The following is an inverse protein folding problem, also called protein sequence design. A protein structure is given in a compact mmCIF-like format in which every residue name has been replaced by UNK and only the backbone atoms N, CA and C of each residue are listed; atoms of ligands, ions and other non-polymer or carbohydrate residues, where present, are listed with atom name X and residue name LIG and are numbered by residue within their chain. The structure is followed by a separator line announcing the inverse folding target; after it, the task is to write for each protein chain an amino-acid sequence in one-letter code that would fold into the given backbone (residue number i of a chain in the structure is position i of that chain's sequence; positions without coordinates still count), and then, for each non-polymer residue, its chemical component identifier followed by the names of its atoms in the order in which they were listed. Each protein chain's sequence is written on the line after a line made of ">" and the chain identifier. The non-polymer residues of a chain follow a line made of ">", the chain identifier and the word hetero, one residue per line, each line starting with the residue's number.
data_IF_050212572742
#
_entry.id   IF_050212572742
#
_cell.length_a   1.000
_cell.length_b   1.000
_cell.length_c   1.000
_cell.angle_alpha   90.00
_cell.angle_beta   90.00
_cell.angle_gamma   90.00
#
_symmetry.space_group_name_H-M   'P 1'
#
loop_
_entity.id
_entity.type
_entity.pdbx_description
1 polymer ?
#
# COMPACT_ATOMS: atom_id res chain seq x y z
N UNK A 1 9.50 22.68 34.44
CA UNK A 1 9.19 21.77 33.85
C UNK A 1 9.48 21.69 32.53
N UNK A 2 10.15 20.65 32.71
CA UNK A 2 10.38 20.16 31.18
C UNK A 2 9.43 20.93 29.95
N UNK A 3 9.55 21.67 29.07
CA UNK A 3 9.11 22.42 27.96
C UNK A 3 8.00 21.19 27.38
N UNK A 4 8.62 20.00 26.92
CA UNK A 4 7.61 19.04 26.43
C UNK A 4 6.74 18.78 27.15
N UNK A 5 7.01 18.38 28.58
CA UNK A 5 5.91 17.82 29.29
C UNK A 5 4.75 18.76 29.68
N UNK A 6 4.63 19.58 29.51
CA UNK A 6 3.95 21.02 29.64
C UNK A 6 3.27 21.22 28.16
N UNK A 7 3.76 20.75 27.06
CA UNK A 7 2.98 20.61 26.03
C UNK A 7 1.79 19.02 25.49
N UNK A 8 2.68 18.13 26.02
CA UNK A 8 1.72 17.01 26.07
C UNK A 8 0.67 16.83 26.69
N UNK A 9 0.21 17.91 27.89
CA UNK A 9 -0.96 17.72 28.41
C UNK A 9 -1.66 18.67 27.75
N UNK A 10 -1.28 19.83 26.76
CA UNK A 10 -2.32 20.91 26.16
C UNK A 10 -2.72 19.99 24.43
N UNK A 11 -1.94 19.26 24.13
CA UNK A 11 -2.52 18.87 22.96
C UNK A 11 -3.88 17.78 23.30
N UNK A 12 -4.43 17.41 24.01
CA UNK A 12 -5.57 16.75 23.74
C UNK A 12 -6.64 18.11 23.78
N UNK A 13 -6.47 19.16 23.49
CA UNK A 13 -7.76 19.70 23.78
C UNK A 13 -8.31 20.28 22.54
N UNK A 14 -9.83 20.55 22.53
CA UNK A 14 -10.74 20.79 21.64
C UNK A 14 -10.68 21.87 20.99
N UNK A 15 -9.93 22.86 21.50
CA UNK A 15 -9.49 24.22 20.25
C UNK A 15 -8.51 23.94 19.26
N UNK A 16 -9.05 23.86 18.15
CA UNK A 16 -8.76 23.64 16.65
C UNK A 16 -7.02 24.81 16.85
N UNK A 17 -8.06 25.84 17.11
CA UNK A 17 -6.72 27.21 17.29
C UNK A 17 -5.90 27.22 18.07
N UNK A 18 -5.84 26.73 19.01
CA UNK A 18 -5.08 25.87 20.42
C UNK A 18 -4.50 24.85 19.92
N UNK A 19 -4.64 23.96 19.24
CA UNK A 19 -3.98 23.03 18.32
C UNK A 19 -3.10 23.29 17.53
N UNK A 20 -3.30 24.17 16.27
CA UNK A 20 -2.59 24.78 15.35
C UNK A 20 -1.80 25.65 15.60
N UNK A 21 -1.94 26.42 17.02
CA UNK A 21 -0.64 27.49 17.29
C UNK A 21 0.52 26.54 18.16
N UNK A 22 0.05 25.36 18.99
CA UNK A 22 1.18 24.27 19.76
C UNK A 22 2.24 23.88 18.11
N UNK A 23 1.62 23.02 17.55
CA UNK A 23 2.35 22.46 16.03
C UNK A 23 2.74 23.65 15.32
N UNK A 24 2.37 24.71 15.15
CA UNK A 24 2.64 25.83 14.39
C UNK A 24 3.60 26.60 14.83
N UNK A 25 3.93 26.82 15.92
CA UNK A 25 4.54 28.05 17.11
C UNK A 25 5.21 27.60 18.02
N UNK A 26 4.70 27.21 18.86
CA UNK A 26 4.99 26.86 20.16
C UNK A 26 5.96 25.55 20.34
N UNK A 27 5.92 24.58 19.69
CA UNK A 27 6.69 23.38 19.35
C UNK A 27 8.28 24.22 18.42
N UNK A 28 7.42 24.59 17.01
CA UNK A 28 8.98 24.80 16.58
C UNK A 28 9.69 25.65 17.38
N UNK A 29 9.47 26.74 18.62
CA UNK A 29 10.18 27.69 19.04
C UNK A 29 11.12 26.85 20.23
N UNK A 30 10.49 26.07 20.55
CA UNK A 30 11.17 25.01 21.40
C UNK A 30 12.40 24.04 20.39
N UNK A 31 11.92 24.00 19.25
CA UNK A 31 13.26 23.61 18.43
C UNK A 31 14.57 24.41 18.14
N UNK A 32 13.85 25.79 17.89
CA UNK A 32 14.89 26.42 16.87
C UNK A 32 15.77 27.37 18.12
N UNK A 33 15.28 26.65 19.15
CA UNK A 33 16.68 27.28 20.64
C UNK A 33 17.41 26.05 20.70
N UNK A 34 17.20 24.80 20.69
CA UNK A 34 18.79 23.60 20.76
C UNK A 34 18.58 23.14 19.43
N UNK A 35 20.01 22.76 19.47
CA UNK A 35 20.28 20.91 18.20
C UNK A 35 19.37 19.78 18.91
N UNK A 36 19.14 19.22 17.75
CA UNK A 36 17.98 17.95 17.94
C UNK A 36 18.67 16.89 18.25
N UNK A 37 18.38 16.83 19.82
CA UNK A 37 19.50 15.93 20.64
C UNK A 37 18.03 14.39 19.76
N UNK A 38 18.77 13.29 20.26
CA UNK A 38 18.15 11.86 20.96
C UNK A 38 16.63 11.84 21.18
N UNK A 39 16.71 12.27 22.49
CA UNK A 39 15.88 12.82 23.64
C UNK A 39 14.66 14.00 23.27
N UNK A 40 14.87 15.07 22.83
CA UNK A 40 14.05 15.92 21.77
C UNK A 40 13.40 15.15 20.74
N UNK A 41 14.02 14.70 19.90
CA UNK A 41 13.66 13.81 18.72
C UNK A 41 12.40 12.63 19.04
N UNK A 42 12.71 11.77 20.21
CA UNK A 42 11.72 10.82 20.97
C UNK A 42 10.36 11.82 21.45
N UNK A 43 10.71 12.64 22.28
CA UNK A 43 9.65 13.37 22.74
C UNK A 43 8.97 13.90 21.71
N UNK A 44 9.29 14.58 20.49
CA UNK A 44 8.78 15.43 19.50
C UNK A 44 7.68 14.38 18.54
N UNK A 45 8.20 13.28 18.70
CA UNK A 45 7.74 11.43 17.60
C UNK A 45 6.30 11.52 18.77
N UNK A 46 6.95 10.99 19.84
CA UNK A 46 5.58 10.51 21.03
C UNK A 46 4.30 11.94 20.99
N UNK A 47 4.50 13.15 21.08
CA UNK A 47 3.91 14.00 20.98
C UNK A 47 3.07 14.60 19.18
N UNK A 48 3.88 13.95 18.58
CA UNK A 48 2.96 13.24 17.20
C UNK A 48 2.05 12.32 16.74
N UNK A 49 2.96 11.59 17.56
CA UNK A 49 2.06 9.81 17.93
C UNK A 49 0.63 10.42 18.92
N UNK A 50 0.79 10.68 19.53
CA UNK A 50 -0.65 11.10 20.70
C UNK A 50 -1.81 12.05 19.48
N UNK A 51 -1.32 12.49 18.45
CA UNK A 51 -2.01 13.41 17.24
C UNK A 51 -3.14 12.07 16.75
N UNK A 52 -2.10 10.91 16.77
CA UNK A 52 -3.02 9.95 15.65
C UNK A 52 -4.22 9.67 15.73
N UNK A 53 -5.17 9.50 16.63
CA UNK A 53 -6.45 8.98 16.98
C UNK A 53 -7.36 10.63 17.60
N UNK A 54 -6.90 11.17 18.13
CA UNK A 54 -7.37 12.67 18.19
C UNK A 54 -7.74 13.59 17.48
N UNK A 55 -7.19 13.70 16.29
CA UNK A 55 -6.97 14.95 15.63
C UNK A 55 -7.62 14.53 14.29
N UNK A 56 -9.22 15.09 14.14
CA UNK A 56 -9.49 14.71 12.78
C UNK A 56 -10.21 15.96 11.88
N UNK A 57 -9.25 16.86 12.49
CA UNK A 57 -9.80 18.42 11.63
C UNK A 57 -8.59 18.69 11.01
N UNK A 58 -8.84 19.19 9.24
CA UNK A 58 -7.76 19.26 8.65
C UNK A 58 -6.82 20.27 8.96
N UNK A 59 -7.20 21.29 9.78
CA UNK A 59 -6.37 22.38 10.17
C UNK A 59 -5.05 21.56 11.10
N UNK A 60 -5.55 21.20 11.72
CA UNK A 60 -4.92 20.82 13.22
C UNK A 60 -3.88 19.48 12.76
N UNK A 61 -4.82 18.57 11.39
CA UNK A 61 -3.55 17.29 11.27
C UNK A 61 -2.72 18.35 10.31
N UNK A 62 -3.51 19.13 9.30
CA UNK A 62 -2.38 19.77 8.18
C UNK A 62 -1.11 20.33 8.96
N UNK A 63 -1.40 21.12 10.44
CA UNK A 63 -0.27 21.64 11.60
C UNK A 63 0.87 20.37 11.48
N UNK A 64 0.34 19.13 11.82
CA UNK A 64 1.17 18.54 12.13
C UNK A 64 2.00 18.09 11.07
N UNK A 65 1.92 17.41 10.17
CA UNK A 65 1.99 17.80 8.83
C UNK A 65 3.34 18.05 8.42
N UNK A 66 2.95 19.62 8.41
CA UNK A 66 3.38 20.48 8.09
C UNK A 66 4.93 20.57 9.28
N UNK A 67 5.01 20.41 10.38
CA UNK A 67 5.73 19.83 11.43
C UNK A 67 6.00 19.05 11.06
N UNK A 68 5.73 17.76 10.77
CA UNK A 68 6.57 16.45 9.99
C UNK A 68 7.75 17.15 9.17
N UNK A 69 7.05 16.90 7.83
CA UNK A 69 7.99 17.98 6.88
C UNK A 69 9.30 18.42 7.32
N UNK A 70 9.26 19.39 8.20
CA UNK A 70 10.02 20.50 8.21
C UNK A 70 10.73 20.10 9.36
N UNK A 71 10.37 18.71 10.37
CA UNK A 71 11.38 18.26 11.27
C UNK A 71 12.01 17.18 10.35
N UNK A 72 11.39 16.54 9.68
CA UNK A 72 12.38 15.32 8.85
C UNK A 72 13.53 15.86 7.94
N UNK A 73 13.82 17.10 7.80
CA UNK A 73 15.67 17.62 7.37
C UNK A 73 16.53 17.07 8.28
N UNK A 74 16.29 16.63 9.46
CA UNK A 74 16.71 16.10 10.27
C UNK A 74 17.47 14.72 10.81
N UNK A 75 18.47 14.79 10.43
CA UNK A 75 18.73 13.21 10.53
C UNK A 75 18.23 12.01 11.44
N UNK A 76 18.82 12.64 12.67
CA UNK A 76 17.94 12.26 14.41
C UNK A 76 16.50 11.97 13.95
N UNK A 77 15.71 13.15 13.82
CA UNK A 77 13.87 12.93 14.04
C UNK A 77 14.12 11.55 13.08
N UNK A 78 14.59 12.33 11.85
CA UNK A 78 13.78 11.10 10.59
C UNK A 78 14.30 9.38 10.37
N UNK A 79 15.67 9.47 11.61
CA UNK A 79 15.38 8.05 11.87
C UNK A 79 14.32 7.80 13.25
N UNK A 80 14.32 7.74 13.87
CA UNK A 80 13.12 7.90 15.08
C UNK A 80 12.12 8.29 14.95
N UNK A 81 11.64 8.98 13.86
CA UNK A 81 10.54 9.13 13.27
C UNK A 81 9.95 7.22 12.50
N UNK A 82 10.38 7.38 11.91
CA UNK A 82 10.69 6.20 10.67
C UNK A 82 11.08 4.93 11.51
N UNK A 83 11.88 5.00 12.44
CA UNK A 83 11.63 3.58 13.40
C UNK A 83 9.80 3.56 14.55
N UNK A 84 9.75 4.47 15.06
CA UNK A 84 8.49 5.00 15.69
C UNK A 84 6.80 4.44 14.59
N UNK A 85 7.58 5.32 13.35
CA UNK A 85 5.92 4.49 12.59
C UNK A 85 6.01 3.05 11.80
N UNK A 86 7.17 2.51 11.69
CA UNK A 86 6.81 1.15 11.46
C UNK A 86 6.76 0.86 12.92
N UNK A 87 6.97 0.48 14.18
CA UNK A 87 6.57 -0.02 15.39
C UNK A 87 4.76 -0.04 15.51
N UNK A 88 4.50 1.54 15.03
CA UNK A 88 2.88 1.75 15.23
C UNK A 88 2.19 0.97 14.09
N UNK A 89 2.94 0.65 12.92
CA UNK A 89 2.01 0.30 12.34
C UNK A 89 1.73 -1.40 11.99
N UNK A 90 3.05 -2.09 12.58
CA UNK A 90 3.36 -3.72 12.71
C UNK A 90 2.08 -3.41 13.67
N UNK A 91 2.15 -3.07 14.92
CA UNK A 91 0.85 -2.67 16.39
C UNK A 91 -0.47 -2.71 15.53
N UNK A 92 -0.51 -1.96 14.35
CA UNK A 92 -1.86 -2.07 13.71
C UNK A 92 -2.58 -3.16 13.15
N UNK A 93 -1.29 -4.03 12.61
CA UNK A 93 -1.34 -5.56 11.53
C UNK A 93 -1.17 -6.39 12.73
N UNK A 94 -0.73 -6.31 14.45
CA UNK A 94 -1.10 -7.64 15.15
C UNK A 94 -2.25 -7.30 16.07
N UNK A 95 -3.38 -6.29 16.24
CA UNK A 95 -4.71 -5.53 17.07
C UNK A 95 -5.39 -5.79 15.53
N UNK A 96 -4.97 -5.76 14.28
CA UNK A 96 -6.18 -5.87 13.20
C UNK A 96 -7.00 -4.77 13.56
N UNK A 97 -6.46 -3.31 13.77
CA UNK A 97 -7.17 -2.26 13.83
C UNK A 97 -6.89 -0.82 12.52
N UNK A 98 -8.13 -0.65 12.05
CA UNK A 98 -7.88 0.26 10.84
C UNK A 98 -8.23 1.52 11.56
N UNK A 99 -8.25 2.07 12.75
CA UNK A 99 -8.49 2.83 13.14
C UNK A 99 -6.98 3.96 12.67
N UNK A 100 -6.76 4.97 12.20
CA UNK A 100 -5.31 5.96 11.84
C UNK A 100 -5.04 5.05 10.86
N UNK A 101 -5.21 4.14 9.99
CA UNK A 101 -4.28 3.43 9.20
C UNK A 101 -4.10 4.42 7.86
N UNK A 102 -5.08 5.24 7.48
CA UNK A 102 -5.01 6.02 6.73
C UNK A 102 -3.70 7.31 6.88
N UNK A 103 -4.26 7.91 7.99
CA UNK A 103 -2.99 8.98 9.11
C UNK A 103 -1.36 8.35 8.90
N UNK A 104 -1.42 6.97 9.47
CA UNK A 104 -0.05 6.66 9.47
C UNK A 104 0.49 6.24 7.83
N UNK A 105 -0.36 6.02 7.08
CA UNK A 105 -0.53 6.15 5.06
C UNK A 105 0.39 7.56 5.18
N UNK A 106 -0.05 8.14 5.24
CA UNK A 106 0.22 9.70 4.87
C UNK A 106 1.51 10.17 5.31
N UNK A 107 1.81 9.76 6.60
CA UNK A 107 3.01 10.19 7.00
C UNK A 107 3.87 9.07 6.81
N UNK A 108 4.09 8.01 6.33
CA UNK A 108 5.08 7.05 5.76
C UNK A 108 5.24 7.70 4.05
N UNK A 109 4.39 8.04 3.67
CA UNK A 109 4.07 8.90 2.38
C UNK A 109 4.52 10.10 2.37
N UNK A 110 5.18 10.63 3.39
CA UNK A 110 5.79 11.95 3.58
C UNK A 110 7.20 11.37 3.63
N UNK A 111 7.51 10.46 4.52
CA UNK A 111 8.53 10.20 5.10
C UNK A 111 9.13 9.45 3.84
N UNK A 112 8.43 9.07 3.23
CA UNK A 112 9.69 8.71 1.85
C UNK A 112 9.88 9.37 0.61
N UNK A 113 8.45 10.67 -0.03
CA UNK A 113 8.93 11.30 -0.74
C UNK A 113 9.28 12.70 -0.79
N UNK A 114 9.80 13.18 0.94
CA UNK A 114 9.98 14.80 1.54
C UNK A 114 11.58 14.26 1.77
N UNK A 115 12.30 13.45 2.25
CA UNK A 115 13.32 13.12 2.52
C UNK A 115 14.04 12.38 1.32
N UNK A 116 15.94 12.54 1.72
CA UNK A 116 16.66 11.58 1.51
C UNK A 116 16.54 10.36 2.00
N UNK A 117 15.74 9.76 2.55
CA UNK A 117 15.77 8.65 3.55
C UNK A 117 15.60 6.99 2.97
N UNK A 118 15.34 7.01 1.54
CA UNK A 118 15.13 6.23 0.38
C UNK A 118 17.21 6.15 0.06
N UNK A 119 17.90 6.91 0.09
CA UNK A 119 19.05 7.25 -0.28
C UNK A 119 19.94 6.68 1.13
N UNK A 120 19.51 6.98 2.03
CA UNK A 120 19.96 6.51 3.30
C UNK A 120 20.00 5.38 3.90
N UNK A 121 18.94 4.89 3.25
CA UNK A 121 18.65 3.06 3.82
C UNK A 121 18.17 2.38 2.73
N UNK A 122 18.82 1.19 1.82
CA UNK A 122 17.62 0.10 1.10
C UNK A 122 16.75 -0.25 2.07
N UNK A 123 17.55 -0.56 3.28
CA UNK A 123 16.71 -1.79 4.19
C UNK A 123 15.46 -1.20 5.12
N UNK A 124 16.22 0.25 5.16
CA UNK A 124 15.13 1.22 6.01
C UNK A 124 13.66 1.51 5.02
N UNK A 125 13.40 1.70 3.66
CA UNK A 125 13.12 1.67 2.13
C UNK A 125 12.21 0.53 2.56
N UNK A 126 12.23 -1.32 2.41
CA UNK A 126 12.11 -1.79 2.43
C UNK A 126 11.33 -2.89 3.91
N UNK A 127 11.32 -2.06 4.94
CA UNK A 127 10.64 -2.11 5.97
C UNK A 127 9.50 -1.39 6.27
N UNK A 128 9.64 -0.11 5.86
CA UNK A 128 8.62 1.14 5.97
C UNK A 128 7.09 0.65 4.84
N UNK A 129 7.82 0.25 3.81
CA UNK A 129 7.04 -0.55 2.08
C UNK A 129 6.08 -1.48 2.94
N UNK A 130 6.95 -2.25 3.29
CA UNK A 130 6.47 -3.70 3.87
C UNK A 130 5.22 -3.37 5.22
N UNK A 131 5.37 -2.47 5.51
CA UNK A 131 4.35 -2.26 6.79
C UNK A 131 2.86 -1.19 6.30
N UNK A 132 3.50 -0.76 5.09
CA UNK A 132 2.83 0.04 4.33
C UNK A 132 1.74 -1.05 3.24
N UNK A 133 2.27 -1.86 3.28
CA UNK A 133 1.41 -3.05 2.59
C UNK A 133 0.45 -3.57 3.57
N UNK A 134 0.94 -3.79 4.57
CA UNK A 134 0.08 -4.41 5.97
C UNK A 134 -0.92 -3.48 6.20
N UNK A 135 -0.79 -1.91 5.96
CA UNK A 135 -1.54 -0.93 5.95
C UNK A 135 -3.12 -0.81 5.35
N UNK A 136 -2.07 -1.41 3.72
CA UNK A 136 -3.55 -1.51 2.96
C UNK A 136 -4.49 -2.58 3.25
N UNK A 137 -3.93 -3.68 3.71
CA UNK A 137 -4.50 -4.56 3.70
C UNK A 137 -5.45 -4.49 5.33
N UNK A 138 -5.32 -4.01 6.16
CA UNK A 138 -6.37 -3.57 7.39
C UNK A 138 -6.85 -2.66 6.85
N UNK A 139 -7.19 -1.89 6.03
CA UNK A 139 -7.67 -0.53 5.94
C UNK A 139 -8.79 -1.06 4.97
N UNK A 140 -9.31 -2.44 4.57
CA UNK A 140 -10.47 -3.05 3.38
C UNK A 140 -11.24 -3.60 4.64
N UNK A 141 -10.99 -3.33 6.14
CA UNK A 141 -11.84 -3.89 7.15
C UNK A 141 -12.52 -2.34 7.38
N UNK A 142 -12.20 -1.11 6.98
CA UNK A 142 -12.55 0.05 7.38
C UNK A 142 -13.88 0.64 6.80
N UNK A 143 -14.36 1.88 6.59
CA UNK A 143 -15.26 2.19 6.11
C UNK A 143 -14.76 2.57 4.19
N UNK A 144 -15.58 2.60 3.48
CA UNK A 144 -15.57 3.22 2.02
C UNK A 144 -14.86 4.41 1.83
N UNK A 145 -14.82 5.37 2.92
CA UNK A 145 -13.68 6.54 2.44
C UNK A 145 -12.88 6.33 3.18
N UNK A 146 -12.37 5.37 4.23
CA UNK A 146 -11.03 5.39 4.67
C UNK A 146 -10.26 4.44 4.17
N UNK A 147 -10.96 3.47 3.85
CA UNK A 147 -10.12 2.28 2.85
C UNK A 147 -9.85 3.71 1.28
N UNK A 148 -10.79 4.31 0.97
CA UNK A 148 -10.34 5.69 -0.32
C UNK A 148 -9.15 6.29 0.24
N UNK A 149 -9.41 6.77 1.11
CA UNK A 149 -8.36 7.51 1.75
C UNK A 149 -7.16 7.01 2.03
N UNK A 150 -6.64 5.97 2.37
CA UNK A 150 -5.61 4.97 2.50
C UNK A 150 -4.95 4.98 1.42
N UNK A 151 -5.57 4.21 0.38
CA UNK A 151 -5.46 4.02 -1.33
C UNK A 151 -4.93 5.17 -2.21
N UNK A 152 -5.64 6.40 -1.61
CA UNK A 152 -5.35 7.76 -2.32
C UNK A 152 -3.84 8.39 -1.84
N UNK A 153 -3.87 7.95 0.01
CA UNK A 153 -2.32 8.64 0.22
C UNK A 153 -1.26 7.62 -0.36
N UNK A 154 -1.66 6.21 -0.13
CA UNK A 154 -0.28 5.70 -1.03
C UNK A 154 -0.19 5.84 -2.19
N UNK A 155 -1.38 6.05 -3.36
CA UNK A 155 -0.81 6.63 -4.34
C UNK A 155 -0.23 7.81 -4.83
N UNK A 156 -0.91 8.66 -4.23
CA UNK A 156 -0.13 10.50 -4.31
C UNK A 156 1.05 10.81 -3.96
N UNK A 157 1.83 9.84 -3.49
CA UNK A 157 3.76 9.29 -3.35
C UNK A 157 4.17 8.93 -4.69
N UNK A 158 3.34 8.10 -5.76
CA UNK A 158 3.74 7.76 -6.81
C UNK A 158 3.38 9.38 -7.64
N UNK A 159 2.58 10.15 -7.32
CA UNK A 159 2.35 11.35 -8.18
C UNK A 159 3.51 12.74 -7.66
N UNK A 160 3.30 12.50 -6.35
CA UNK A 160 4.73 13.43 -6.20
C UNK A 160 6.23 13.00 -6.45
N UNK A 161 6.86 11.55 -6.28
CA UNK A 161 7.72 11.09 -6.65
C UNK A 161 7.54 9.93 -7.88
N UNK A 162 7.33 10.16 -8.76
CA UNK A 162 7.88 8.75 -9.66
C UNK A 162 8.23 7.80 -10.07
N UNK A 163 9.43 7.76 -9.69
CA UNK A 163 10.75 6.97 -9.20
C UNK A 163 10.44 5.93 -8.21
N UNK A 164 9.46 6.37 -6.86
CA UNK A 164 9.15 5.48 -5.83
C UNK A 164 8.31 4.18 -6.41
N UNK A 165 7.67 4.49 -7.64
CA UNK A 165 7.01 3.32 -8.13
C UNK A 165 7.94 2.54 -8.19
N UNK A 166 8.75 2.42 -9.04
CA UNK A 166 10.11 1.50 -9.63
C UNK A 166 10.38 0.78 -8.26
N UNK A 167 11.30 1.00 -7.18
CA UNK A 167 11.56 0.83 -6.09
C UNK A 167 10.53 -0.06 -5.43
N UNK A 168 8.96 0.03 -5.17
CA UNK A 168 8.15 -0.48 -4.78
C UNK A 168 7.80 -1.93 -5.46
N UNK A 169 7.99 -1.83 -7.04
CA UNK A 169 7.85 -2.74 -7.67
C UNK A 169 8.92 -4.00 -7.58
N UNK A 170 10.56 -3.67 -7.31
CA UNK A 170 11.56 -3.93 -7.45
C UNK A 170 11.65 -5.10 -5.84
N UNK A 171 10.70 -4.53 -4.98
CA UNK A 171 10.66 -4.36 -3.77
C UNK A 171 9.62 -6.11 -3.48
N UNK A 172 8.47 -5.62 -4.23
CA UNK A 172 7.62 -7.07 -4.38
C UNK A 172 8.58 -7.94 -5.60
N UNK A 173 8.65 -7.69 -6.63
CA UNK A 173 9.16 -8.48 -7.44
C UNK A 173 10.25 -9.76 -6.57
N UNK A 174 11.25 -8.72 -5.43
CA UNK A 174 12.25 -9.32 -5.07
C UNK A 174 11.79 -9.78 -3.53
N UNK A 175 10.29 -9.79 -3.08
CA UNK A 175 9.64 -10.89 -2.48
C UNK A 175 10.34 -10.59 -0.75
N UNK A 176 10.28 -9.32 -0.59
CA UNK A 176 10.48 -7.94 0.46
C UNK A 176 9.28 -7.69 0.94
N UNK A 177 8.40 -7.48 0.06
CA UNK A 177 7.17 -6.95 0.31
C UNK A 177 6.09 -8.18 -0.11
N UNK A 178 5.93 -8.97 0.80
CA UNK A 178 4.67 -10.04 0.66
C UNK A 178 3.29 -9.78 0.22
N UNK A 179 3.66 -10.23 -1.35
CA UNK A 179 2.27 -9.64 -1.79
C UNK A 179 1.18 -11.00 -1.78
N UNK A 180 1.78 -11.42 -1.11
CA UNK A 180 0.97 -12.95 -0.55
C UNK A 180 -0.03 -12.91 0.37
N UNK A 181 0.60 -12.47 1.43
CA UNK A 181 0.10 -11.77 2.33
C UNK A 181 -1.11 -10.56 2.49
N UNK A 182 -0.49 -9.59 1.48
CA UNK A 182 -1.57 -8.33 1.25
C UNK A 182 -1.40 -8.12 -0.16
N UNK A 183 -2.11 -8.33 -0.79
CA UNK A 183 -2.68 -8.51 -1.87
C UNK A 183 -3.16 -7.46 -2.85
N UNK A 184 -3.62 -6.23 -1.65
CA UNK A 184 -4.35 -5.05 -1.95
C UNK A 184 -2.80 -4.09 -2.32
N UNK A 185 -1.87 -4.23 -1.90
CA UNK A 185 -0.70 -3.61 -2.44
C UNK A 185 -0.13 -3.66 -3.69
N UNK A 186 -0.14 -4.92 -4.48
CA UNK A 186 -0.35 -5.28 -5.92
C UNK A 186 -1.33 -4.91 -6.76
N UNK A 187 -2.68 -4.94 -5.73
CA UNK A 187 -3.90 -4.35 -6.44
C UNK A 187 -3.89 -3.19 -6.97
N UNK A 188 -3.57 -2.28 -6.01
CA UNK A 188 -3.45 -0.58 -5.93
C UNK A 188 -2.41 -0.44 -7.06
N UNK A 189 -1.32 -0.91 -6.94
CA UNK A 189 -0.38 -0.68 -7.86
C UNK A 189 -0.45 -0.90 -9.09
N UNK A 190 -1.08 -2.12 -9.96
CA UNK A 190 -1.65 -2.19 -11.12
C UNK A 190 -2.98 -1.39 -11.53
N UNK A 191 -3.78 -1.23 -11.05
CA UNK A 191 -4.61 0.21 -10.95
C UNK A 191 -3.76 1.21 -11.18
N UNK A 192 -3.09 1.73 -10.55
CA UNK A 192 -2.67 2.95 -11.00
C UNK A 192 -1.16 2.88 -11.96
N UNK A 193 -1.21 1.64 -12.56
CA UNK A 193 0.25 1.49 -13.66
C UNK A 193 -0.66 1.41 -14.67
N UNK A 194 -1.92 1.06 -15.16
CA UNK A 194 -3.26 0.77 -16.00
C UNK A 194 -3.24 2.24 -16.45
N UNK A 195 -3.55 3.53 -15.45
CA UNK A 195 -3.78 4.61 -16.27
C UNK A 195 -2.46 5.02 -16.76
N UNK A 196 -1.11 4.35 -16.99
CA UNK A 196 -0.19 4.97 -17.42
C UNK A 196 0.39 4.07 -18.54
N UNK A 197 0.27 3.91 -19.62
CA UNK A 197 0.88 2.89 -20.71
C UNK A 197 2.16 2.24 -20.79
N UNK A 198 3.36 2.92 -20.46
CA UNK A 198 4.61 3.17 -20.21
C UNK A 198 4.52 2.57 -19.28
N UNK A 199 4.55 2.76 -17.70
CA UNK A 199 4.53 1.94 -16.65
C UNK A 199 3.79 0.80 -16.29
N UNK A 200 3.11 0.80 -17.22
CA UNK A 200 2.00 -0.73 -17.65
C UNK A 200 2.81 -2.02 -18.01
N UNK A 201 3.91 -1.16 -19.47
CA UNK A 201 4.42 -2.25 -20.08
C UNK A 201 5.48 -2.38 -19.75
N UNK A 202 5.97 -1.51 -18.92
CA UNK A 202 7.41 -2.04 -18.07
C UNK A 202 7.32 -3.28 -17.27
N UNK A 203 5.98 -3.49 -16.52
CA UNK A 203 6.17 -3.98 -14.96
C UNK A 203 5.14 -5.09 -15.77
N UNK A 204 3.85 -5.12 -16.70
CA UNK A 204 3.38 -6.17 -17.07
C UNK A 204 3.99 -7.49 -16.80
N UNK A 205 5.34 -8.09 -17.84
CA UNK A 205 5.53 -9.55 -17.44
C UNK A 205 5.64 -9.76 -15.91
N UNK A 206 5.51 -8.95 -14.99
CA UNK A 206 6.32 -9.16 -13.24
C UNK A 206 4.96 -9.09 -12.61
N UNK A 207 4.06 -8.50 -13.45
CA UNK A 207 2.41 -8.78 -12.48
C UNK A 207 1.82 -10.04 -12.95
N UNK A 208 2.08 -10.37 -14.44
CA UNK A 208 1.75 -11.76 -14.89
C UNK A 208 2.19 -13.04 -14.04
N UNK A 209 3.52 -12.93 -13.80
CA UNK A 209 4.17 -13.84 -12.93
C UNK A 209 3.78 -13.55 -11.60
N UNK A 210 3.75 -12.66 -10.62
CA UNK A 210 3.16 -12.77 -9.40
C UNK A 210 1.87 -13.06 -9.29
N UNK A 211 0.99 -12.65 -9.98
CA UNK A 211 -0.44 -13.27 -9.83
C UNK A 211 -0.29 -14.43 -10.38
N UNK A 212 -0.17 -15.08 -11.60
CA UNK A 212 -0.16 -16.64 -11.81
C UNK A 212 0.29 -17.58 -11.18
N UNK A 213 1.58 -17.25 -10.73
CA UNK A 213 2.15 -18.43 -9.92
C UNK A 213 2.27 -18.34 -8.49
N UNK A 214 1.03 -17.51 -7.96
CA UNK A 214 1.43 -16.59 -6.29
C UNK A 214 -0.30 -16.25 -5.88
N UNK A 215 -0.79 -15.25 -6.61
CA UNK A 215 -1.51 -15.10 -6.15
C UNK A 215 -3.02 -15.56 -6.35
N UNK A 216 -3.50 -15.95 -8.00
CA UNK A 216 -4.36 -16.83 -8.29
C UNK A 216 -4.75 -18.14 -7.64
N UNK A 217 -3.50 -18.66 -7.18
CA UNK A 217 -3.24 -20.26 -6.66
C UNK A 217 -3.82 -19.83 -5.37
N UNK A 218 -3.26 -18.61 -4.50
CA UNK A 218 -3.55 -18.59 -2.72
C UNK A 218 -5.09 -17.85 -2.60
N UNK A 219 -5.83 -16.92 -3.42
CA UNK A 219 -6.31 -16.19 -2.69
C UNK A 219 -7.26 -15.76 -3.92
N UNK A 220 -7.79 -16.82 -5.04
CA UNK A 220 -8.39 -16.65 -6.18
C UNK A 220 -9.48 -15.90 -6.15
N UNK A 221 -9.93 -15.87 -4.98
CA UNK A 221 -11.50 -14.84 -4.92
C UNK A 221 -11.22 -13.08 -4.92
N UNK A 222 -9.82 -13.02 -4.18
CA UNK A 222 -9.26 -11.74 -4.15
C UNK A 222 -9.00 -11.03 -4.65
N UNK A 223 -8.64 -11.35 -6.18
CA UNK A 223 -7.57 -11.46 -6.99
C UNK A 223 -8.33 -11.43 -8.38
N UNK A 224 -9.23 -12.62 -8.96
CA UNK A 224 -9.88 -12.66 -10.13
C UNK A 224 -10.40 -11.31 -11.10
N UNK A 225 -10.69 -10.12 -10.24
CA UNK A 225 -11.14 -8.67 -10.76
C UNK A 225 -10.20 -8.15 -11.40
N UNK A 226 -8.73 -8.29 -10.58
CA UNK A 226 -7.75 -7.35 -10.67
C UNK A 226 -6.72 -8.25 -12.14
N UNK A 227 -6.65 -9.42 -11.55
CA UNK A 227 -6.33 -10.06 -13.07
C UNK A 227 -7.09 -10.23 -14.34
N UNK A 228 -8.43 -10.52 -14.05
CA UNK A 228 -8.91 -9.65 -15.28
C UNK A 228 -8.67 -8.61 -15.86
N UNK A 229 -8.47 -7.54 -14.73
CA UNK A 229 -8.20 -6.05 -15.98
C UNK A 229 -6.72 -6.46 -16.41
N UNK A 230 -5.64 -7.25 -15.87
CA UNK A 230 -4.43 -7.28 -16.00
C UNK A 230 -4.16 -7.71 -17.22
N UNK A 231 -5.33 -9.38 -17.29
CA UNK A 231 -5.11 -10.06 -19.03
C UNK A 231 -6.02 -8.91 -20.09
N UNK A 232 -6.98 -8.26 -19.73
CA UNK A 232 -7.30 -7.49 -20.80
C UNK A 232 -6.08 -6.59 -21.48
N UNK A 233 -5.30 -5.97 -20.69
CA UNK A 233 -4.33 -4.88 -20.88
C UNK A 233 -3.14 -5.53 -21.35
N UNK A 234 -3.12 -6.60 -21.10
CA UNK A 234 -1.66 -7.53 -21.52
C UNK A 234 -1.70 -7.90 -22.98
N UNK A 235 -0.91 -7.25 -24.06
CA UNK A 235 -0.75 -7.58 -25.60
C UNK A 235 0.34 -8.97 -25.81
N UNK A 236 0.14 -9.66 -24.78
CA UNK A 236 1.02 -10.99 -25.00
C UNK A 236 0.33 -12.18 -25.16
N UNK A 237 1.35 -12.65 -25.81
CA UNK A 237 0.83 -14.62 -25.98
C UNK A 237 0.50 -15.32 -24.59
N UNK A 238 -0.41 -15.39 -24.29
CA UNK A 238 -0.83 -15.93 -23.13
C UNK A 238 -0.77 -17.44 -22.91
N UNK A 239 -0.21 -18.33 -24.16
CA UNK A 239 -0.84 -19.54 -24.15
C UNK A 239 0.59 -20.43 -22.85
N UNK A 240 1.91 -20.03 -22.78
CA UNK A 240 2.41 -20.44 -21.68
C UNK A 240 1.74 -20.17 -20.17
N UNK A 241 1.14 -19.28 -20.01
CA UNK A 241 0.15 -19.32 -18.52
C UNK A 241 -1.24 -19.95 -18.95
N UNK A 242 -1.20 -20.49 -19.93
CA UNK A 242 -3.12 -20.59 -19.98
C UNK A 242 -3.72 -22.17 -19.23
N UNK A 243 -2.64 -22.79 -18.90
CA UNK A 243 -3.44 -24.13 -18.53
C UNK A 243 -3.31 -23.88 -17.14
N UNK A 244 -2.04 -22.97 -16.65
CA UNK A 244 -2.15 -22.72 -15.46
C UNK A 244 -3.15 -22.20 -14.45
N UNK A 245 -3.56 -20.86 -15.59
CA UNK A 245 -4.52 -19.94 -15.06
C UNK A 245 -5.92 -20.61 -14.87
N UNK A 246 -6.05 -21.46 -16.02
CA UNK A 246 -7.34 -22.27 -16.50
C UNK A 246 -7.79 -23.05 -15.31
N UNK A 247 -6.53 -23.98 -14.84
CA UNK A 247 -6.53 -25.07 -13.48
C UNK A 247 -7.42 -24.10 -12.45
N UNK A 248 -7.03 -22.94 -12.02
CA UNK A 248 -7.91 -22.16 -11.07
C UNK A 248 -9.02 -21.77 -11.30
N UNK A 249 -9.36 -21.45 -12.29
CA UNK A 249 -10.10 -20.38 -12.95
C UNK A 249 -11.28 -20.87 -12.96
N UNK A 250 -11.10 -22.26 -13.89
CA UNK A 250 -12.36 -23.02 -13.87
C UNK A 250 -13.06 -23.82 -12.62
N UNK A 251 -12.60 -23.96 -11.85
CA UNK A 251 -13.15 -24.07 -9.83
C UNK A 251 -14.11 -22.60 -9.10
N UNK A 252 -13.57 -21.48 -9.58
CA UNK A 252 -14.44 -20.41 -9.60
C UNK A 252 -15.52 -20.30 -10.64
N UNK A 253 -15.31 -20.69 -12.20
CA UNK A 253 -16.77 -20.57 -13.05
C UNK A 253 -17.50 -21.58 -12.59
N UNK A 254 -17.59 -22.77 -11.76
CA UNK A 254 -18.50 -23.42 -10.85
C UNK A 254 -19.24 -22.68 -9.31
N UNK A 255 -18.48 -21.68 -9.22
CA UNK A 255 -18.92 -21.10 -7.87
C UNK A 255 -20.59 -20.78 -7.62
N UNK A 256 -21.12 -20.81 -6.39
CA UNK A 256 -22.20 -20.49 -6.20
C UNK A 256 -22.75 -18.65 -6.48
N UNK A 257 -21.40 -17.99 -5.98
CA UNK A 257 -21.82 -16.60 -6.32
C UNK A 257 -21.27 -16.57 -7.52
N UNK A 258 -22.58 -15.35 -7.93
CA UNK A 258 -22.44 -14.88 -9.46
C UNK A 258 -21.13 -14.12 -9.88
N UNK A 259 -20.50 -13.24 -9.54
CA UNK A 259 -20.02 -11.94 -9.79
C UNK A 259 -18.29 -12.88 -9.91
N UNK A 260 -17.85 -13.76 -8.73
CA UNK A 260 -16.97 -14.60 -8.96
C UNK A 260 -17.21 -16.03 -10.35
N UNK A 261 -18.54 -16.34 -10.60
CA UNK A 261 -18.17 -16.87 -12.12
C UNK A 261 -17.98 -16.18 -13.32
N UNK A 262 -18.74 -14.76 -13.07
CA UNK A 262 -18.82 -13.84 -14.26
C UNK A 262 -17.41 -13.42 -14.62
N UNK A 263 -16.69 -13.21 -13.44
CA UNK A 263 -15.28 -12.52 -13.35
C UNK A 263 -13.83 -14.06 -13.68
N UNK A 264 -14.40 -14.76 -13.27
CA UNK A 264 -13.98 -16.58 -13.88
C UNK A 264 -13.68 -16.47 -15.60
N UNK A 265 -15.46 -16.43 -15.89
CA UNK A 265 -15.60 -16.31 -17.39
C UNK A 265 -14.91 -15.42 -18.34
N UNK A 266 -14.51 -14.42 -17.79
CA UNK A 266 -14.00 -13.33 -18.91
C UNK A 266 -12.28 -13.50 -19.09
N UNK A 267 -12.01 -14.17 -17.63
CA UNK A 267 -10.73 -14.60 -17.48
C UNK A 267 -10.67 -15.50 -18.48
N UNK A 268 -11.12 -16.62 -18.56
CA UNK A 268 -11.28 -17.79 -19.93
C UNK A 268 -11.39 -17.28 -21.14
N UNK A 269 -12.74 -16.33 -21.31
CA UNK A 269 -12.33 -15.41 -22.56
C UNK A 269 -11.21 -15.37 -23.35
N UNK A 270 -10.53 -14.32 -22.29
CA UNK A 270 -9.44 -13.83 -22.34
C UNK A 270 -8.26 -14.79 -22.86
N UNK A 271 -7.90 -16.19 -21.83
CA UNK A 271 -7.36 -16.50 -22.21
C UNK A 271 -7.27 -16.93 -23.92
N UNK A 272 -8.61 -17.57 -23.83
CA UNK A 272 -9.32 -18.06 -25.58
C UNK A 272 -8.66 -16.85 -26.56
N UNK A 273 -8.65 -15.95 -26.37
CA UNK A 273 -8.81 -14.68 -27.35
C UNK A 273 -7.08 -14.44 -27.36
N UNK A 274 -6.28 -14.91 -26.42
CA UNK A 274 -4.64 -14.48 -26.57
C UNK A 274 -3.84 -15.42 -26.55
N UNK A 275 -4.35 -16.98 -26.56
CA UNK A 275 -3.70 -17.95 -26.70
C UNK A 275 -3.20 -18.60 -27.91
N UNK A 276 -2.03 -18.47 -28.69
CA UNK A 276 -1.89 -18.47 -29.94
C UNK A 276 -1.73 -19.94 -30.47
N UNK A 277 -0.49 -20.59 -28.98
CA UNK A 277 -0.35 -22.03 -29.44
C UNK A 277 -1.74 -22.94 -29.28
N UNK A 278 -1.12 -23.95 -30.47
CA UNK A 278 -2.30 -24.82 -30.85
C UNK A 278 -2.69 -25.80 -29.31
N UNK A 279 -0.87 -26.65 -28.67
CA UNK A 279 -1.10 -27.14 -28.31
C UNK A 279 -1.54 -26.85 -26.93
N UNK A 280 -1.67 -25.54 -26.25
CA UNK A 280 -2.49 -24.46 -24.98
C UNK A 280 -3.42 -24.73 -25.38
N UNK A 281 -4.00 -24.63 -26.80
CA UNK A 281 -5.76 -24.06 -26.88
C UNK A 281 -6.41 -25.75 -26.65
N UNK A 282 -5.93 -27.10 -27.30
CA UNK A 282 -6.20 -28.37 -27.37
C UNK A 282 -6.40 -28.39 -25.38
N UNK A 283 -5.06 -28.35 -25.28
CA UNK A 283 -5.48 -28.41 -23.47
C UNK A 283 -6.22 -27.29 -22.78
N UNK A 284 -6.17 -26.62 -22.91
CA UNK A 284 -7.40 -25.55 -22.57
C UNK A 284 -8.76 -26.09 -22.75
N UNK A 285 -9.50 -26.30 -23.89
CA UNK A 285 -10.65 -27.42 -24.42
C UNK A 285 -10.60 -28.45 -23.40
N UNK A 286 -9.94 -29.04 -23.74
CA UNK A 286 -9.79 -30.57 -22.81
C UNK A 286 -10.31 -30.29 -21.25
N UNK A 287 -9.22 -29.26 -20.99
CA UNK A 287 -9.59 -28.65 -19.65
C UNK A 287 -11.04 -28.41 -19.09
N UNK A 288 -11.87 -27.23 -20.36
CA UNK A 288 -13.01 -26.98 -20.20
C UNK A 288 -13.94 -27.83 -20.43
N UNK A 289 -13.74 -28.88 -21.74
CA UNK A 289 -14.27 -30.04 -21.19
C UNK A 289 -14.87 -30.99 -20.85
N UNK A 290 -13.83 -30.97 -19.41
CA UNK A 290 -13.94 -32.02 -18.32
C UNK A 290 -15.09 -31.23 -17.28
N UNK A 291 -14.93 -29.81 -17.07
CA UNK A 291 -15.83 -28.82 -16.33
C UNK A 291 -17.43 -29.09 -16.88
N UNK A 292 -17.62 -29.09 -18.02
CA UNK A 292 -18.81 -29.12 -18.57
C UNK A 292 -19.37 -30.20 -18.77
N UNK A 293 -18.80 -31.99 -19.04
CA UNK A 293 -18.90 -33.14 -18.49
C UNK A 293 -18.85 -33.28 -17.47
N UNK A 294 -18.76 -32.78 -16.29
CA UNK A 294 -19.57 -33.04 -14.88
C UNK A 294 -17.94 -34.23 -14.34
N UNK A 295 -16.84 -33.68 -15.04
CA UNK A 295 -15.80 -34.69 -14.40
C UNK A 295 -14.78 -33.95 -13.50
#
# INVERSE_FOLDING_TARGET
>A
MEPWVSLASSIPTSSTKKRIRIFRNEIPSILLNSEMSSDSASQLVDLIFTTLYIYDDRGSRKAVDDLIIKSLSEVVFMKTFAAALVQVMDKQLKVQSHVGCSRLMSWSCILLCKTQFISASKNAFSRVSAAQASLLQISIQGSSHERRACKKAFIHSFLESPDIFNLYMEELKGGRISYKNCPEMLCVMLDFSTSKPSLFDQWKPVYLDMYVQSMLKRNPELVLESIGVLLRHVNLDLSKYAVEILSVVLSQARHADEGRRVAALDIVKCLSQKSSNPDAAESMFGSVKSIIGGV
#
